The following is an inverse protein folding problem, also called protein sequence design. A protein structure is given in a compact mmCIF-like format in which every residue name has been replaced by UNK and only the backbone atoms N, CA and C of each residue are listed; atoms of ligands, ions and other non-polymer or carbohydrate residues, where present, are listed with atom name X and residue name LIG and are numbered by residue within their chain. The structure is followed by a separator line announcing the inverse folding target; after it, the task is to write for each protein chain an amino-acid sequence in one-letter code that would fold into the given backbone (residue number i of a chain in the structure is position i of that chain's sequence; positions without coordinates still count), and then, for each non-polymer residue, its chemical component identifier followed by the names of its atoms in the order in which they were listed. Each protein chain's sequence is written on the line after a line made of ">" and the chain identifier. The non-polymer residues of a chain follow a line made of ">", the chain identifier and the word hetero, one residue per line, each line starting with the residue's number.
data_IF_328961952082
#
_entry.id   IF_328961952082
#
_cell.length_a   1.000
_cell.length_b   1.000
_cell.length_c   1.000
_cell.angle_alpha   90.00
_cell.angle_beta   90.00
_cell.angle_gamma   90.00
#
_symmetry.space_group_name_H-M   'P 1'
#
loop_
_entity.id
_entity.type
_entity.pdbx_description
1 polymer ?
#
# COMPACT_ATOMS: atom_id res chain seq x y z
N UNK A 1 6.51 -50.94 -22.78
CA UNK A 1 5.36 -50.59 -23.05
C UNK A 1 4.94 -49.07 -22.74
N UNK A 2 5.22 -48.44 -24.09
CA UNK A 2 3.65 -47.76 -24.71
C UNK A 2 3.48 -46.78 -23.95
N UNK A 3 3.33 -45.44 -24.28
CA UNK A 3 2.91 -44.64 -25.85
C UNK A 3 1.55 -44.30 -25.61
N UNK A 4 1.26 -43.00 -25.39
CA UNK A 4 0.22 -41.93 -26.31
C UNK A 4 0.61 -41.01 -25.81
N UNK A 5 1.49 -39.60 -26.41
CA UNK A 5 1.64 -39.05 -27.91
C UNK A 5 0.30 -38.20 -27.56
N UNK A 6 1.09 -36.65 -27.77
CA UNK A 6 0.46 -35.35 -28.34
C UNK A 6 -1.00 -35.19 -29.00
N UNK A 7 -0.99 -33.74 -28.74
CA UNK A 7 -1.24 -32.87 -29.43
C UNK A 7 -1.16 -31.23 -29.06
N UNK A 8 -0.49 -30.38 -30.00
CA UNK A 8 -0.53 -29.15 -29.72
C UNK A 8 -1.51 -28.18 -30.50
N UNK A 9 -1.96 -27.15 -29.84
CA UNK A 9 -2.56 -26.74 -30.42
C UNK A 9 -1.75 -24.88 -30.32
N UNK A 10 -1.00 -24.58 -31.41
CA UNK A 10 -0.39 -23.63 -31.97
C UNK A 10 -1.80 -22.43 -32.77
N UNK A 11 -2.00 -21.09 -31.94
CA UNK A 11 -2.45 -20.74 -33.27
C UNK A 11 -2.00 -19.04 -32.36
N UNK A 12 -2.28 -17.84 -33.05
CA UNK A 12 -1.14 -16.60 -33.11
C UNK A 12 -1.08 -15.50 -32.64
N UNK A 13 -0.35 -14.68 -32.74
CA UNK A 13 -0.55 -13.22 -32.74
C UNK A 13 0.57 -12.22 -31.65
N UNK A 14 1.77 -13.03 -31.83
CA UNK A 14 2.77 -12.05 -31.23
C UNK A 14 2.57 -10.40 -32.36
N UNK A 15 3.20 -10.05 -31.89
CA UNK A 15 3.43 -8.43 -32.61
C UNK A 15 2.28 -7.47 -32.46
N UNK A 16 2.19 -6.17 -31.40
CA UNK A 16 2.16 -5.44 -31.53
C UNK A 16 2.78 -4.71 -30.32
N UNK A 17 3.39 -3.30 -30.17
CA UNK A 17 4.03 -2.72 -28.79
C UNK A 17 5.83 -3.16 -28.88
N UNK A 18 6.48 -2.74 -29.67
CA UNK A 18 7.64 -2.37 -29.57
C UNK A 18 8.00 -0.94 -29.33
N UNK A 19 8.44 -0.34 -28.81
CA UNK A 19 8.82 0.96 -28.33
C UNK A 19 7.59 1.82 -27.06
N UNK A 20 7.79 1.69 -26.17
CA UNK A 20 7.92 3.19 -24.81
C UNK A 20 8.70 3.23 -23.93
N UNK A 21 9.81 3.98 -23.85
CA UNK A 21 10.59 3.99 -22.90
C UNK A 21 9.37 3.98 -21.29
N UNK A 22 9.21 2.82 -20.32
CA UNK A 22 8.26 2.48 -19.14
C UNK A 22 8.97 3.53 -18.18
N UNK A 23 8.06 4.29 -17.67
CA UNK A 23 8.06 4.99 -16.46
C UNK A 23 7.34 3.79 -15.55
N UNK A 24 8.00 3.39 -14.45
CA UNK A 24 7.70 2.26 -13.42
C UNK A 24 7.81 3.06 -12.20
N UNK A 25 6.97 2.29 -11.41
CA UNK A 25 7.10 2.26 -9.85
C UNK A 25 6.81 0.89 -9.02
N UNK A 26 8.14 0.84 -7.96
CA UNK A 26 8.31 -0.11 -7.10
C UNK A 26 7.72 -0.17 -5.67
N UNK A 27 6.92 -1.48 -5.59
CA UNK A 27 6.46 -1.33 -4.20
C UNK A 27 7.33 -2.57 -3.45
N UNK A 28 7.11 -1.96 -1.92
CA UNK A 28 7.53 -2.87 -1.17
C UNK A 28 6.38 -3.52 -0.48
N UNK A 29 6.11 -4.37 0.09
CA UNK A 29 4.75 -4.95 0.55
C UNK A 29 5.64 -5.86 1.95
N UNK A 30 4.85 -5.49 3.32
CA UNK A 30 5.42 -6.31 4.30
C UNK A 30 4.48 -6.82 4.87
N UNK A 31 4.29 -7.94 5.43
CA UNK A 31 3.36 -9.24 5.48
C UNK A 31 3.68 -9.26 7.30
N UNK A 32 2.64 -9.03 8.18
CA UNK A 32 3.17 -9.49 9.54
C UNK A 32 2.71 -10.95 9.88
N UNK A 33 3.09 -11.81 8.84
CA UNK A 33 3.31 -13.42 9.08
C UNK A 33 4.40 -13.89 7.54
N UNK A 34 5.60 -13.25 7.90
CA UNK A 34 6.52 -13.74 7.10
C UNK A 34 6.80 -14.02 5.52
N UNK A 35 7.42 -12.80 4.99
CA UNK A 35 8.39 -12.52 3.35
C UNK A 35 8.13 -11.35 3.03
N UNK A 36 9.13 -10.03 3.16
CA UNK A 36 8.65 -8.66 2.85
C UNK A 36 9.04 -8.88 1.53
N UNK A 37 8.18 -8.63 0.58
CA UNK A 37 8.32 -8.92 -1.02
C UNK A 37 8.24 -7.06 -2.23
N UNK A 38 9.41 -7.16 -2.44
CA UNK A 38 9.46 -6.03 -3.87
C UNK A 38 8.60 -6.41 -4.61
N UNK A 39 7.68 -5.57 -5.65
CA UNK A 39 6.92 -5.44 -6.52
C UNK A 39 6.72 -4.64 -7.51
N UNK A 40 6.81 -4.66 -8.84
CA UNK A 40 6.68 -3.96 -9.81
C UNK A 40 5.09 -4.42 -10.15
N UNK A 41 3.95 -3.60 -10.13
CA UNK A 41 2.91 -3.96 -10.14
C UNK A 41 2.17 -5.31 -11.40
N UNK A 42 1.86 -6.03 -11.20
CA UNK A 42 0.93 -6.65 -12.52
C UNK A 42 -0.48 -7.43 -11.42
N UNK A 43 -1.48 -7.34 -11.56
CA UNK A 43 -2.46 -7.34 -10.73
C UNK A 43 -3.70 -8.87 -10.87
N UNK A 44 -3.77 -9.39 -9.56
CA UNK A 44 -5.14 -10.32 -9.37
C UNK A 44 -4.66 -11.08 -7.94
N UNK A 45 -6.18 -11.51 -7.43
CA UNK A 45 -5.91 -11.46 -5.54
C UNK A 45 -6.07 -12.78 -5.70
N UNK A 46 -6.02 -13.92 -4.61
CA UNK A 46 -6.39 -14.05 -3.31
C UNK A 46 -5.88 -14.69 -2.66
N UNK A 47 -5.13 -14.59 -1.57
CA UNK A 47 -3.64 -15.18 -0.95
C UNK A 47 -2.56 -15.29 -1.29
N UNK A 48 -1.34 -15.04 -1.14
CA UNK A 48 0.15 -15.49 -1.66
C UNK A 48 0.92 -14.92 -2.76
N UNK A 49 1.60 -14.26 -2.11
CA UNK A 49 2.84 -14.01 -2.37
C UNK A 49 3.01 -14.10 -4.30
N UNK A 50 3.41 -13.16 -5.16
CA UNK A 50 3.60 -13.01 -6.48
C UNK A 50 2.78 -14.20 -7.37
N UNK A 51 1.88 -13.83 -7.88
CA UNK A 51 1.69 -14.74 -9.23
C UNK A 51 1.94 -13.82 -11.02
N UNK A 52 2.47 -13.84 -11.52
CA UNK A 52 2.63 -13.62 -13.27
C UNK A 52 2.35 -15.28 -13.48
N UNK A 53 1.27 -15.27 -14.64
CA UNK A 53 1.37 -16.52 -15.26
C UNK A 53 1.17 -15.90 -16.76
N UNK A 54 1.96 -16.01 -17.82
CA UNK A 54 2.40 -17.08 -19.04
C UNK A 54 3.85 -17.24 -18.74
N UNK A 55 4.55 -18.01 -18.93
CA UNK A 55 6.32 -18.49 -19.50
C UNK A 55 7.03 -18.14 -18.81
N UNK A 56 7.65 -18.36 -17.67
CA UNK A 56 8.86 -18.25 -17.02
C UNK A 56 9.25 -17.04 -16.22
N UNK A 57 9.78 -17.03 -14.90
CA UNK A 57 9.91 -16.36 -14.26
C UNK A 57 10.51 -14.39 -14.79
N UNK A 58 9.09 -13.55 -13.83
CA UNK A 58 10.07 -12.23 -14.81
C UNK A 58 11.03 -11.85 -13.27
N UNK A 59 11.55 -11.26 -14.24
CA UNK A 59 13.24 -10.48 -13.82
C UNK A 59 12.98 -8.89 -12.67
N UNK A 60 11.54 -8.55 -12.63
CA UNK A 60 11.57 -7.53 -11.94
C UNK A 60 10.67 -7.75 -10.41
N UNK A 61 10.61 -8.97 -9.95
CA UNK A 61 9.68 -9.45 -8.74
C UNK A 61 11.21 -9.91 -7.66
N UNK A 62 11.35 -9.38 -6.58
CA UNK A 62 12.39 -10.51 -5.44
C UNK A 62 11.79 -10.31 -4.56
N UNK A 63 12.20 -11.30 -3.62
CA UNK A 63 12.24 -11.04 -2.36
C UNK A 63 13.59 -10.31 -1.41
N UNK A 64 13.08 -9.49 -0.52
CA UNK A 64 14.28 -8.52 0.21
C UNK A 64 15.31 -9.90 0.75
N UNK A 65 16.51 -8.99 0.63
CA UNK A 65 18.20 -9.65 1.12
C UNK A 65 18.01 -10.27 2.47
N UNK A 66 17.33 -8.98 3.52
CA UNK A 66 17.34 -9.40 4.51
C UNK A 66 16.04 -9.08 5.34
N UNK A 67 15.80 -9.80 5.63
CA UNK A 67 14.34 -10.22 6.25
C UNK A 67 14.05 -9.90 7.79
N UNK A 68 13.11 -8.99 8.15
CA UNK A 68 12.43 -8.83 9.56
C UNK A 68 11.85 -9.16 10.46
N UNK A 69 11.87 -9.42 11.40
CA UNK A 69 10.45 -10.24 12.31
C UNK A 69 10.14 -8.56 12.71
N UNK A 70 9.38 -8.49 11.81
CA UNK A 70 8.22 -7.04 12.50
C UNK A 70 7.49 -7.18 13.64
N UNK A 71 7.67 -6.15 14.55
CA UNK A 71 7.14 -6.07 16.28
C UNK A 71 6.17 -4.95 16.05
N UNK A 72 4.76 -4.76 16.20
CA UNK A 72 3.61 -3.74 15.84
C UNK A 72 4.81 -2.34 16.93
N UNK A 73 4.86 -1.56 15.88
CA UNK A 73 4.98 -0.11 16.48
C UNK A 73 6.52 0.26 16.85
N UNK A 74 7.39 -0.96 16.83
CA UNK A 74 8.89 -1.02 16.62
C UNK A 74 9.67 -0.77 15.15
N UNK A 75 10.80 -0.22 15.73
CA UNK A 75 12.00 -0.02 13.93
C UNK A 75 11.94 -0.86 13.46
N UNK A 76 11.35 -2.31 13.44
CA UNK A 76 11.54 -3.83 12.38
C UNK A 76 10.92 -3.15 11.24
N UNK A 77 9.54 -2.64 11.68
CA UNK A 77 8.54 -1.96 10.65
C UNK A 77 9.81 -1.14 9.59
N UNK A 78 9.98 0.08 9.85
CA UNK A 78 11.03 0.85 9.54
C UNK A 78 12.14 -0.17 8.69
N UNK A 79 12.43 -0.80 8.99
CA UNK A 79 13.88 -1.68 8.92
C UNK A 79 13.95 -2.36 7.58
N UNK A 80 12.60 -2.95 7.70
CA UNK A 80 11.53 -3.51 6.58
C UNK A 80 11.51 -2.55 5.46
N UNK A 81 11.08 -1.45 5.20
CA UNK A 81 10.75 -0.70 4.27
C UNK A 81 12.40 -0.09 3.44
N UNK A 82 13.76 0.10 5.08
CA UNK A 82 14.58 0.42 4.26
C UNK A 82 15.44 -0.87 3.49
N UNK A 83 15.30 -2.02 4.12
CA UNK A 83 15.84 -3.56 3.64
C UNK A 83 15.65 -3.68 1.90
N UNK A 84 14.18 -2.92 1.48
CA UNK A 84 13.80 -3.04 0.53
C UNK A 84 14.33 -1.98 -0.54
N UNK A 85 14.07 -1.05 0.06
CA UNK A 85 14.61 0.29 -0.52
C UNK A 85 16.14 0.18 -0.92
N UNK A 86 17.03 -0.72 -0.09
CA UNK A 86 18.43 -0.86 -0.14
C UNK A 86 18.60 -1.61 -1.46
N UNK A 87 17.90 -2.90 -2.00
CA UNK A 87 17.87 -3.57 -3.06
C UNK A 87 16.95 -3.35 -3.97
N UNK A 88 16.19 -2.27 -4.22
CA UNK A 88 15.81 -1.62 -5.18
C UNK A 88 17.15 -0.77 -5.75
N UNK A 89 17.56 -0.20 -4.95
CA UNK A 89 18.65 1.26 -5.34
C UNK A 89 19.48 0.08 -6.00
N UNK A 90 20.20 -1.25 -5.69
CA UNK A 90 20.72 -1.99 -6.80
C UNK A 90 20.30 -2.60 -7.72
N UNK A 91 19.17 -2.65 -7.85
CA UNK A 91 18.61 -3.25 -8.89
C UNK A 91 18.41 -3.22 -10.27
N UNK A 92 18.88 -3.38 -11.32
CA UNK A 92 19.20 -3.30 -12.80
C UNK A 92 18.17 -2.51 -13.01
N UNK A 93 16.74 -2.87 -12.82
CA UNK A 93 15.59 -2.42 -13.11
C UNK A 93 15.09 -0.52 -12.94
N UNK A 94 15.05 0.02 -13.78
CA UNK A 94 15.00 1.57 -13.58
C UNK A 94 13.66 1.51 -12.81
N UNK A 95 13.25 2.60 -11.86
CA UNK A 95 12.74 3.09 -11.35
C UNK A 95 12.39 4.44 -11.17
N UNK A 96 10.96 4.80 -11.13
CA UNK A 96 11.23 6.19 -10.24
C UNK A 96 10.21 6.77 -9.36
N UNK A 97 9.76 5.73 -8.42
CA UNK A 97 8.91 5.88 -7.54
C UNK A 97 8.54 4.99 -6.52
N UNK A 98 9.04 4.73 -5.75
CA UNK A 98 8.49 3.45 -4.48
C UNK A 98 7.46 3.93 -3.84
N UNK A 99 6.45 3.03 -3.74
CA UNK A 99 5.20 3.34 -2.92
C UNK A 99 5.41 1.98 -1.97
N UNK A 100 5.38 2.27 -0.12
CA UNK A 100 5.23 1.03 0.42
C UNK A 100 3.60 0.99 0.52
N UNK A 101 3.62 -0.61 0.85
CA UNK A 101 2.23 -0.86 1.09
C UNK A 101 2.55 -2.55 2.53
N UNK A 102 1.33 -2.61 2.01
CA UNK A 102 1.15 -3.72 3.20
C UNK A 102 0.09 -5.11 2.70
N UNK A 103 0.09 -6.03 3.72
CA UNK A 103 -0.75 -6.99 2.82
C UNK A 103 -2.28 -6.99 3.03
N UNK A 104 -2.44 -5.52 3.45
CA UNK A 104 -3.91 -5.49 3.69
C UNK A 104 -3.98 -4.45 2.44
N UNK A 105 -3.09 -3.58 1.36
CA UNK A 105 -3.68 -2.41 1.01
C UNK A 105 -4.16 -3.37 -0.72
N UNK A 106 -5.17 -2.56 -1.17
CA UNK A 106 -5.65 -2.70 -2.50
C UNK A 106 -5.34 -1.73 -3.12
N UNK A 107 -5.06 -1.63 -4.72
CA UNK A 107 -5.27 -0.95 -5.34
C UNK A 107 -6.79 -0.57 -5.67
N UNK A 108 -6.97 0.93 -5.81
CA UNK A 108 -8.25 1.68 -6.26
C UNK A 108 -8.27 1.74 -7.30
N UNK A 109 -6.73 2.23 -8.32
CA UNK A 109 -6.63 2.83 -9.42
C UNK A 109 -5.44 1.79 -10.35
N UNK A 110 -6.16 2.17 -11.71
CA UNK A 110 -5.43 1.02 -12.57
C UNK A 110 -4.05 1.63 -12.29
N UNK A 111 -2.96 0.50 -13.12
CA UNK A 111 -1.43 1.27 -13.20
C UNK A 111 -0.97 2.47 -13.96
N UNK A 112 -1.71 2.30 -14.87
CA UNK A 112 -1.75 3.32 -15.86
C UNK A 112 -2.56 4.73 -15.14
N UNK A 113 -3.36 5.00 -14.37
CA UNK A 113 -3.95 5.58 -13.47
C UNK A 113 -2.60 6.34 -12.36
N UNK A 114 -2.12 5.37 -11.97
CA UNK A 114 -1.51 5.49 -11.07
C UNK A 114 0.03 6.18 -11.36
N UNK A 115 0.52 5.31 -12.40
CA UNK A 115 1.80 6.53 -12.83
C UNK A 115 1.31 8.36 -13.96
N UNK A 116 -0.03 8.14 -14.25
CA UNK A 116 -0.43 9.26 -14.62
C UNK A 116 0.06 10.68 -13.16
N UNK A 117 -0.75 9.87 -12.35
CA UNK A 117 -0.87 10.54 -10.92
C UNK A 117 0.63 10.79 -10.21
N UNK A 118 1.81 9.95 -10.65
CA UNK A 118 2.97 10.06 -9.84
C UNK A 118 3.44 11.36 -10.85
N UNK A 119 3.52 10.95 -12.25
CA UNK A 119 3.84 12.04 -12.92
C UNK A 119 3.34 13.61 -13.03
N UNK A 120 1.72 13.42 -12.32
CA UNK A 120 1.51 14.93 -12.33
C UNK A 120 1.65 15.54 -11.04
N UNK A 121 3.00 15.16 -9.97
CA UNK A 121 3.51 15.79 -9.15
C UNK A 121 5.29 16.01 -8.67
N UNK A 122 5.37 16.24 -11.00
CA UNK A 122 6.89 16.48 -10.66
C UNK A 122 8.05 16.39 -9.96
N UNK A 123 8.31 15.12 -9.76
CA UNK A 123 9.59 14.50 -8.88
C UNK A 123 9.30 14.91 -7.58
N UNK A 124 8.10 15.43 -6.84
CA UNK A 124 7.95 15.88 -5.05
C UNK A 124 7.48 14.04 -4.84
N UNK A 125 8.00 14.03 -3.43
CA UNK A 125 7.34 12.69 -2.57
C UNK A 125 6.07 13.48 -1.86
N UNK A 126 5.30 12.40 -1.78
CA UNK A 126 4.21 12.05 -0.86
C UNK A 126 4.11 11.64 0.63
N UNK A 127 4.27 12.20 0.97
CA UNK A 127 4.85 12.11 2.78
C UNK A 127 3.45 12.99 3.43
N UNK A 128 2.52 12.44 4.51
CA UNK A 128 1.97 13.24 5.56
C UNK A 128 2.72 13.80 6.30
N UNK A 129 2.93 14.82 6.59
CA UNK A 129 3.91 15.33 7.79
C UNK A 129 2.85 16.97 8.20
N UNK A 130 3.02 16.79 9.59
CA UNK A 130 2.20 17.83 10.37
C UNK A 130 3.00 17.89 11.56
N UNK A 131 2.75 18.91 12.30
CA UNK A 131 3.31 19.56 13.50
C UNK A 131 2.85 18.54 14.74
N UNK A 132 3.73 17.82 15.93
CA UNK A 132 3.53 16.58 16.51
C UNK A 132 2.52 17.63 17.73
N UNK A 133 1.42 16.57 18.22
CA UNK A 133 0.62 16.92 19.43
C UNK A 133 1.56 16.64 20.73
N UNK A 134 1.04 17.49 22.05
CA UNK A 134 1.74 16.68 23.00
C UNK A 134 1.88 15.30 23.27
N UNK A 135 0.48 14.56 22.69
CA UNK A 135 0.24 13.24 23.23
C UNK A 135 1.12 12.35 22.09
N UNK A 136 1.60 12.78 20.55
CA UNK A 136 2.31 11.99 19.96
C UNK A 136 3.89 12.08 20.47
N UNK A 137 4.29 13.81 20.64
CA UNK A 137 6.06 13.94 21.46
C UNK A 137 6.22 12.57 22.41
N UNK A 138 5.14 12.23 23.22
CA UNK A 138 5.13 10.89 24.18
C UNK A 138 6.57 10.16 23.86
N UNK A 139 6.10 9.70 22.47
CA UNK A 139 6.30 8.40 21.77
C UNK A 139 8.24 8.29 21.47
N UNK A 140 8.61 9.60 21.59
CA UNK A 140 10.24 9.84 21.58
C UNK A 140 10.90 10.40 22.37
N UNK A 141 10.03 11.32 23.58
CA UNK A 141 10.64 11.58 24.71
C UNK A 141 11.53 10.35 25.54
N UNK A 142 10.75 9.26 25.44
CA UNK A 142 11.48 7.97 26.22
C UNK A 142 11.64 7.13 25.09
N UNK A 143 12.69 6.24 25.70
CA UNK A 143 13.35 4.72 25.53
C UNK A 143 12.15 4.11 25.40
N UNK A 144 12.44 3.23 24.46
CA UNK A 144 11.25 2.26 24.28
C UNK A 144 12.03 0.98 24.22
N UNK A 145 11.92 -0.04 25.01
CA UNK A 145 12.37 -1.56 24.64
C UNK A 145 10.97 -2.65 24.06
N UNK A 146 12.02 -3.14 23.21
CA UNK A 146 10.90 -4.12 22.27
C UNK A 146 11.63 -5.33 22.86
N UNK A 147 10.32 -5.82 23.61
CA UNK A 147 10.00 -7.63 23.66
C UNK A 147 9.19 -7.83 22.78
N UNK A 148 8.35 -8.64 22.98
CA UNK A 148 6.94 -9.70 22.96
C UNK A 148 6.01 -8.51 22.11
N UNK A 149 5.99 -7.07 23.07
CA UNK A 149 5.81 -6.21 23.38
C UNK A 149 6.66 -4.39 23.43
N UNK A 150 5.97 -3.33 22.70
CA UNK A 150 6.93 -2.27 23.30
C UNK A 150 6.96 -1.87 24.46
N UNK A 151 7.43 -1.21 25.27
CA UNK A 151 7.44 -0.99 26.62
C UNK A 151 8.48 0.70 26.51
N UNK A 152 7.60 1.75 27.23
CA UNK A 152 8.02 2.85 28.05
C UNK A 152 8.88 2.59 28.76
N UNK A 153 10.08 3.00 28.94
CA UNK A 153 11.49 3.12 29.70
C UNK A 153 11.26 4.25 30.87
N UNK A 154 11.65 4.79 31.98
CA UNK A 154 11.63 5.41 32.33
C UNK A 154 13.08 6.73 32.01
N UNK A 155 13.90 6.25 30.73
CA UNK A 155 14.98 6.71 30.67
C UNK A 155 14.73 7.70 28.99
N UNK A 156 14.86 8.82 29.92
CA UNK A 156 14.58 10.43 28.53
C UNK A 156 15.17 9.88 27.68
N UNK A 157 15.18 10.11 26.26
CA UNK A 157 16.07 10.42 25.36
C UNK A 157 16.47 12.10 25.10
N UNK A 158 18.13 12.27 24.44
CA UNK A 158 18.45 12.95 23.95
C UNK A 158 17.44 13.51 23.13
N UNK A 159 17.61 14.85 23.00
CA UNK A 159 17.19 15.53 21.67
C UNK A 159 17.32 15.44 20.27
N UNK A 160 17.16 15.02 19.30
CA UNK A 160 17.69 14.22 17.89
C UNK A 160 18.37 15.83 17.76
N UNK A 161 19.62 16.06 17.37
CA UNK A 161 20.70 17.39 17.02
C UNK A 161 20.01 17.70 15.75
N UNK A 162 20.15 19.28 15.45
CA UNK A 162 19.43 19.55 14.58
C UNK A 162 18.22 19.58 13.61
N UNK A 163 17.53 18.68 14.27
CA UNK A 163 16.37 17.69 13.84
C UNK A 163 14.93 18.58 14.27
N UNK A 164 14.27 18.91 13.30
CA UNK A 164 13.06 19.10 14.22
C UNK A 164 11.73 18.05 13.63
N UNK A 165 11.57 17.59 14.97
CA UNK A 165 10.05 16.59 14.57
C UNK A 165 9.04 16.68 14.21
N UNK A 166 8.29 15.91 13.10
CA UNK A 166 7.08 15.90 12.89
C UNK A 166 6.53 14.39 12.66
N UNK A 167 5.14 14.40 12.87
CA UNK A 167 4.79 13.19 12.29
C UNK A 167 3.81 13.06 11.35
N UNK A 168 3.36 12.34 10.77
CA UNK A 168 2.99 11.36 9.91
C UNK A 168 2.09 10.09 9.75
N UNK A 169 1.90 9.17 8.91
CA UNK A 169 1.66 8.09 8.55
C UNK A 169 2.92 6.98 8.00
N UNK A 170 2.62 5.68 8.50
CA UNK A 170 3.20 4.81 7.22
C UNK A 170 3.83 5.18 5.78
N UNK A 171 2.36 5.29 5.29
CA UNK A 171 2.59 5.01 3.92
C UNK A 171 3.28 6.29 3.05
N UNK A 172 4.13 5.93 2.43
CA UNK A 172 4.87 7.00 1.54
C UNK A 172 4.49 6.87 -0.03
N UNK A 173 4.75 7.66 -1.08
CA UNK A 173 5.28 7.50 -2.23
C UNK A 173 6.75 8.53 -2.15
N UNK A 174 7.71 7.89 -2.41
CA UNK A 174 8.90 8.72 -2.44
C UNK A 174 10.00 8.89 -3.65
N UNK A 175 10.17 9.55 -4.46
CA UNK A 175 11.29 9.29 -5.51
C UNK A 175 12.39 8.51 -5.14
N UNK A 176 13.11 8.11 -6.00
CA UNK A 176 14.74 7.25 -6.65
C UNK A 176 15.64 8.32 -5.55
N UNK A 177 15.45 9.57 -6.02
CA UNK A 177 16.55 10.15 -5.34
C UNK A 177 16.47 10.77 -3.52
N UNK A 178 15.07 10.62 -3.37
CA UNK A 178 14.66 10.49 -1.57
C UNK A 178 15.75 8.98 -1.26
N UNK A 179 15.19 8.20 -2.08
CA UNK A 179 15.37 6.76 -1.53
C UNK A 179 16.99 6.65 -1.62
N UNK A 180 17.75 6.81 -2.32
CA UNK A 180 19.40 7.11 -2.36
C UNK A 180 20.22 8.41 -1.27
N UNK A 181 19.38 9.20 -1.06
CA UNK A 181 19.65 10.20 0.09
C UNK A 181 19.58 9.34 1.69
N UNK A 182 18.16 8.80 1.56
CA UNK A 182 18.45 8.30 3.15
C UNK A 182 18.94 7.69 3.51
N UNK A 183 19.32 6.39 1.99
CA UNK A 183 20.69 5.21 3.01
C UNK A 183 21.99 5.54 2.62
N UNK A 184 21.99 6.95 2.14
CA UNK A 184 23.25 7.20 1.88
C UNK A 184 24.08 8.61 3.12
N UNK A 185 23.14 9.28 3.24
CA UNK A 185 23.02 10.70 3.95
C UNK A 185 23.61 10.43 5.75
N UNK A 186 24.81 10.42 5.70
CA UNK A 186 25.30 10.69 7.33
C UNK A 186 24.18 10.37 8.67
N UNK A 187 23.91 12.03 8.60
CA UNK A 187 22.62 12.38 9.04
C UNK A 187 21.51 11.81 9.66
N UNK A 188 21.36 11.74 8.56
CA UNK A 188 19.84 10.81 8.54
C UNK A 188 20.20 9.12 8.93
N UNK A 189 21.15 8.59 8.93
CA UNK A 189 21.72 7.45 9.04
C UNK A 189 21.56 7.29 10.67
N UNK A 190 22.16 8.52 11.55
CA UNK A 190 22.56 8.89 13.03
C UNK A 190 20.81 8.98 13.76
N UNK A 191 19.94 9.67 12.56
CA UNK A 191 19.03 10.18 13.28
C UNK A 191 17.54 8.71 13.08
N UNK A 192 17.97 7.60 11.90
CA UNK A 192 17.63 6.20 12.29
C UNK A 192 18.24 5.66 13.26
N UNK A 193 19.61 5.76 13.54
CA UNK A 193 20.23 5.15 14.77
C UNK A 193 19.80 5.70 16.06
N UNK A 194 19.27 6.92 16.33
CA UNK A 194 18.14 7.94 17.43
C UNK A 194 16.89 6.97 17.89
N UNK A 195 15.89 7.00 16.62
CA UNK A 195 14.93 6.69 16.19
C UNK A 195 14.48 4.55 16.93
N UNK A 196 15.99 4.10 16.59
CA UNK A 196 15.55 2.55 16.80
C UNK A 196 14.64 2.37 18.17
N UNK A 197 15.04 2.94 18.98
CA UNK A 197 14.41 2.99 20.14
C UNK A 197 13.13 4.11 21.00
N UNK A 198 12.15 3.96 19.96
CA UNK A 198 10.97 4.93 20.28
C UNK A 198 10.00 4.49 19.44
N UNK A 199 8.65 4.69 20.01
CA UNK A 199 7.65 3.92 19.39
C UNK A 199 6.60 4.26 18.43
N UNK A 200 6.67 3.35 18.07
CA UNK A 200 5.98 4.11 15.83
C UNK A 200 6.82 4.64 15.71
N UNK A 201 8.07 4.39 15.13
CA UNK A 201 9.07 5.34 14.52
C UNK A 201 8.59 6.04 12.99
N UNK A 202 7.94 4.48 12.13
CA UNK A 202 7.19 4.94 10.96
C UNK A 202 6.39 5.84 11.06
N UNK A 203 5.84 6.27 11.87
CA UNK A 203 4.95 7.61 12.19
C UNK A 203 5.61 8.86 12.35
N UNK A 204 6.59 9.09 12.54
CA UNK A 204 7.34 10.29 12.53
C UNK A 204 9.09 10.11 11.95
N UNK A 205 9.53 9.24 11.17
CA UNK A 205 10.43 8.87 10.54
C UNK A 205 10.51 9.88 9.31
N UNK A 206 9.95 9.44 8.26
CA UNK A 206 9.46 9.87 7.05
C UNK A 206 8.89 11.21 7.31
N UNK A 207 8.20 11.47 7.89
CA UNK A 207 7.76 13.17 8.09
C UNK A 207 8.77 13.55 8.60
N UNK A 208 9.37 13.43 9.23
CA UNK A 208 10.52 14.17 9.97
C UNK A 208 11.56 14.72 9.20
N UNK A 209 12.41 13.45 8.00
CA UNK A 209 12.73 13.50 7.28
C UNK A 209 12.69 14.48 5.92
N UNK A 210 11.55 14.27 5.40
CA UNK A 210 11.11 14.88 4.48
C UNK A 210 10.42 16.14 4.85
N UNK A 211 10.95 16.90 5.94
CA UNK A 211 11.37 18.56 6.40
C UNK A 211 12.62 19.12 6.73
N UNK A 212 13.64 18.07 6.35
CA UNK A 212 15.03 18.80 6.38
C UNK A 212 15.21 19.59 5.09
N UNK A 213 15.97 20.32 5.09
CA UNK A 213 16.37 21.23 4.16
C UNK A 213 17.48 20.29 3.22
N UNK A 214 17.16 20.56 1.69
CA UNK A 214 17.45 19.90 0.67
C UNK A 214 17.45 18.17 0.72
N UNK A 215 16.44 17.94 1.39
CA UNK A 215 15.80 16.52 0.87
C UNK A 215 15.25 16.58 -0.68
N UNK A 216 15.64 15.58 -1.28
CA UNK A 216 14.84 15.23 -2.90
C UNK A 216 13.69 14.91 -2.31
N UNK A 217 13.20 15.92 -3.25
CA UNK A 217 11.61 15.32 -3.55
C UNK A 217 10.62 16.14 -1.86
N UNK A 218 11.23 17.15 -1.33
CA UNK A 218 10.50 17.47 -0.36
C UNK A 218 10.18 19.30 -0.83
N UNK A 219 8.92 19.24 -0.16
CA UNK A 219 7.82 20.30 -0.64
C UNK A 219 8.24 21.44 -0.48
N UNK A 220 9.30 22.03 -0.19
CA UNK A 220 9.64 23.56 0.37
C UNK A 220 9.25 24.95 -0.62
N UNK A 221 8.09 24.97 -0.96
CA UNK A 221 8.34 26.34 -1.65
C UNK A 221 8.23 27.40 -0.59
N UNK A 222 9.76 28.65 -0.89
CA UNK A 222 9.27 29.82 -0.42
C UNK A 222 9.32 29.96 1.40
N UNK A 223 9.75 29.23 1.92
CA UNK A 223 10.26 29.50 3.37
C UNK A 223 8.83 29.47 4.38
N UNK A 224 7.72 29.12 3.79
CA UNK A 224 6.51 28.56 4.54
C UNK A 224 6.84 27.27 4.31
N UNK A 225 6.83 26.45 5.35
CA UNK A 225 6.21 24.94 5.91
C UNK A 225 5.00 24.91 5.66
N UNK A 226 4.08 24.17 4.23
CA UNK A 226 3.12 24.15 3.79
C UNK A 226 2.81 23.11 4.26
N UNK A 227 2.47 23.30 5.55
CA UNK A 227 1.93 21.78 6.25
C UNK A 227 0.93 20.83 6.07
N UNK A 228 -0.07 20.93 5.24
CA UNK A 228 -0.90 20.40 4.36
C UNK A 228 -1.30 20.66 3.27
N UNK A 229 -0.48 20.73 2.31
CA UNK A 229 -0.77 21.32 0.65
C UNK A 229 -0.11 20.12 -0.03
N UNK A 230 0.56 18.74 0.46
CA UNK A 230 0.34 17.99 -0.37
C UNK A 230 -0.84 17.20 -0.12
N UNK A 231 -2.18 16.83 -1.11
CA UNK A 231 -2.92 15.62 -0.55
C UNK A 231 -2.19 14.31 -1.10
N UNK A 232 -2.20 13.87 0.62
CA UNK A 232 -2.08 12.75 0.58
C UNK A 232 -2.66 11.21 0.11
N UNK A 233 -2.41 11.14 -0.79
CA UNK A 233 -3.32 10.61 -1.83
C UNK A 233 -2.97 9.14 -2.24
N UNK A 234 -1.62 8.48 -1.57
CA UNK A 234 -0.87 7.72 -1.43
C UNK A 234 -2.30 6.15 -0.96
N UNK A 235 -2.69 6.45 0.07
CA UNK A 235 -3.62 5.53 0.50
C UNK A 235 -5.02 5.70 1.48
N UNK A 236 -6.37 5.45 1.33
CA UNK A 236 -7.31 6.23 1.75
C UNK A 236 -7.89 4.89 2.60
N UNK A 237 -7.91 5.62 4.05
CA UNK A 237 -8.48 5.26 5.21
C UNK A 237 -9.60 5.82 5.74
N UNK A 238 -10.30 4.37 6.56
CA UNK A 238 -11.43 5.06 6.73
C UNK A 238 -11.53 4.19 8.30
N UNK A 239 -11.48 5.98 9.11
CA UNK A 239 -10.91 6.00 10.49
C UNK A 239 -12.27 5.72 11.34
N UNK A 240 -12.69 5.07 12.47
CA UNK A 240 -13.87 4.99 13.30
C UNK A 240 -13.93 6.50 13.97
N UNK A 241 -12.79 7.36 14.79
CA UNK A 241 -13.10 8.14 15.35
C UNK A 241 -13.43 9.58 14.09
N UNK A 242 -13.03 9.73 13.15
CA UNK A 242 -14.31 10.23 12.06
C UNK A 242 -15.60 10.08 11.97
N UNK A 243 -16.33 8.96 12.00
CA UNK A 243 -17.42 8.47 12.47
C UNK A 243 -18.36 9.73 13.48
N UNK A 244 -17.22 8.89 14.65
CA UNK A 244 -17.99 9.81 15.90
C UNK A 244 -18.15 11.08 15.90
N UNK A 245 -17.10 11.66 15.44
CA UNK A 245 -17.15 13.39 15.75
C UNK A 245 -18.57 13.99 14.14
N UNK A 246 -18.55 13.05 13.20
CA UNK A 246 -19.26 13.42 12.35
C UNK A 246 -20.19 12.07 11.72
N UNK A 247 -22.04 12.21 12.40
CA UNK A 247 -22.88 10.82 12.18
C UNK A 247 -23.24 10.90 10.35
N UNK A 248 -23.21 12.10 9.70
CA UNK A 248 -23.65 12.13 8.44
C UNK A 248 -22.33 10.93 7.53
N UNK A 249 -20.96 10.86 8.24
CA UNK A 249 -20.25 9.69 7.75
C UNK A 249 -20.58 8.34 7.38
N UNK A 250 -20.73 8.04 6.34
CA UNK A 250 -20.71 6.60 6.02
C UNK A 250 -20.02 5.53 6.87
N UNK A 251 -20.87 5.19 7.78
CA UNK A 251 -20.09 3.70 8.24
C UNK A 251 -19.04 2.79 7.91
N UNK A 252 -18.64 2.19 8.39
CA UNK A 252 -17.67 1.44 8.01
C UNK A 252 -18.77 -0.34 7.62
N UNK A 253 -18.84 -0.60 6.71
CA UNK A 253 -19.97 -1.56 6.31
C UNK A 253 -19.20 -2.78 6.40
N UNK A 254 -17.92 -3.35 6.58
CA UNK A 254 -17.53 -3.91 7.29
C UNK A 254 -17.14 -3.95 8.79
N UNK A 255 -15.82 -3.90 9.57
CA UNK A 255 -15.50 -4.22 10.13
C UNK A 255 -14.58 -3.42 11.05
N UNK A 256 -14.37 -2.84 12.36
CA UNK A 256 -12.99 -1.71 12.91
C UNK A 256 -12.06 -3.01 13.44
N UNK A 257 -11.13 -2.73 13.12
CA UNK A 257 -9.90 -3.40 13.94
C UNK A 257 -9.03 -1.87 14.33
N UNK A 258 -8.53 -2.07 15.46
CA UNK A 258 -7.77 -1.31 15.54
C UNK A 258 -8.17 0.33 15.65
N UNK A 259 -9.10 0.80 15.55
CA UNK A 259 -10.07 1.75 14.96
C UNK A 259 -9.96 2.21 13.22
N UNK A 260 -9.38 1.10 12.93
CA UNK A 260 -9.57 1.51 11.05
C UNK A 260 -10.33 0.39 10.36
N UNK A 261 -10.77 0.59 9.69
CA UNK A 261 -12.11 0.24 8.82
C UNK A 261 -11.12 -0.89 8.24
N UNK A 262 -11.71 -2.53 8.34
CA UNK A 262 -11.85 -3.49 7.12
C UNK A 262 -12.72 -3.48 6.80
N UNK A 263 -12.58 -2.93 5.40
CA UNK A 263 -13.64 -2.60 4.15
C UNK A 263 -14.30 -3.83 4.11
N UNK A 264 -15.63 -3.76 3.80
CA UNK A 264 -16.57 -4.70 3.39
C UNK A 264 -17.12 -4.29 1.69
N UNK A 265 -17.67 -4.94 1.52
CA UNK A 265 -18.37 -4.89 -0.20
C UNK A 265 -19.30 -3.33 -0.21
N UNK A 266 -20.39 -3.18 0.99
CA UNK A 266 -20.68 -1.83 1.25
C UNK A 266 -19.84 -0.45 1.22
N UNK A 267 -18.73 -0.72 1.57
CA UNK A 267 -17.79 0.32 1.49
C UNK A 267 -17.24 0.31 0.14
N UNK A 268 -17.60 -0.27 -0.91
CA UNK A 268 -16.54 -0.07 -2.12
C UNK A 268 -17.03 1.33 -3.31
N UNK A 269 -18.62 1.38 -2.98
CA UNK A 269 -19.00 2.64 -3.14
C UNK A 269 -18.75 4.12 -3.29
N UNK A 270 -18.17 3.46 -1.58
CA UNK A 270 -17.47 4.96 -0.83
C UNK A 270 -15.96 5.49 -1.30
N UNK A 271 -15.52 4.07 -1.13
CA UNK A 271 -13.94 4.08 -1.74
C UNK A 271 -14.19 4.88 -3.35
N UNK A 272 -14.77 3.97 -4.32
CA UNK A 272 -14.91 4.50 -5.93
C UNK A 272 -14.96 6.17 -6.15
N UNK A 273 -15.60 6.91 -4.76
CA UNK A 273 -15.98 8.15 -4.79
C UNK A 273 -15.03 8.77 -3.91
N UNK A 274 -13.68 8.31 -3.93
CA UNK A 274 -12.23 9.18 -3.55
C UNK A 274 -11.18 8.97 -4.87
N UNK A 275 -11.22 9.39 -5.76
CA UNK A 275 -11.10 9.14 -6.91
C UNK A 275 -9.21 9.72 -6.25
N UNK A 276 -9.10 10.76 -5.94
CA UNK A 276 -7.43 11.36 -5.85
C UNK A 276 -6.93 9.71 -4.84
N UNK A 277 -7.40 9.07 -4.37
CA UNK A 277 -6.72 8.43 -3.75
C UNK A 277 -5.92 7.20 -4.67
N UNK A 278 -4.64 6.33 -4.46
CA UNK A 278 -4.11 5.43 -5.51
C UNK A 278 -4.40 3.68 -4.49
N UNK A 279 -4.70 3.74 -3.33
CA UNK A 279 -4.55 2.54 -2.69
C UNK A 279 -5.82 2.80 -1.38
N UNK A 280 -6.33 1.94 -1.24
CA UNK A 280 -7.23 1.34 0.25
C UNK A 280 -6.75 0.66 1.04
N UNK A 281 -6.61 1.42 2.98
CA UNK A 281 -6.25 0.28 3.54
C UNK A 281 -7.54 -0.07 4.73
N UNK A 282 -8.13 -0.84 4.79
CA UNK A 282 -7.53 -2.38 4.82
C UNK A 282 -8.72 -3.33 4.37
N UNK A 283 -7.90 -3.96 3.72
CA UNK A 283 -9.25 -5.36 2.81
C UNK A 283 -8.64 -6.71 3.87
N UNK A 284 -9.22 -7.53 4.07
CA UNK A 284 -9.33 -9.10 4.51
C UNK A 284 -9.94 -9.79 4.09
N UNK A 285 -9.57 -11.13 3.37
CA UNK A 285 -10.08 -11.55 2.09
C UNK A 285 -11.41 -13.10 2.84
N UNK A 286 -10.78 -12.73 4.36
CA UNK A 286 -10.98 -13.88 5.54
C UNK A 286 -12.44 -13.02 5.95
N UNK A 287 -12.59 -11.71 6.00
CA UNK A 287 -13.70 -10.98 6.56
C UNK A 287 -14.60 -10.78 5.50
N UNK A 288 -14.04 -10.23 4.30
CA UNK A 288 -14.99 -10.02 3.48
C UNK A 288 -14.23 -10.02 1.97
N UNK A 289 -14.30 -11.79 1.45
CA UNK A 289 -13.47 -11.97 -0.10
C UNK A 289 -14.17 -11.54 -1.27
N UNK A 290 -15.38 -10.95 -0.84
CA UNK A 290 -16.29 -10.30 -2.05
C UNK A 290 -16.03 -9.04 -2.72
N UNK A 291 -15.68 -8.07 -1.32
CA UNK A 291 -15.10 -6.57 -1.66
C UNK A 291 -13.63 -6.60 -2.43
N UNK A 292 -13.32 -8.04 -1.82
CA UNK A 292 -12.23 -7.98 -2.65
C UNK A 292 -11.84 -8.13 -4.21
N UNK A 293 -12.81 -9.33 -4.49
CA UNK A 293 -13.23 -9.59 -5.67
C UNK A 293 -13.11 -8.55 -6.85
N UNK A 294 -14.57 -7.84 -6.34
CA UNK A 294 -15.39 -6.67 -7.08
C UNK A 294 -14.15 -5.56 -7.08
N UNK A 295 -13.52 -5.24 -6.06
CA UNK A 295 -12.63 -4.07 -6.60
C UNK A 295 -11.46 -4.58 -7.86
N UNK A 296 -11.38 -5.97 -7.87
CA UNK A 296 -9.93 -6.38 -8.36
C UNK A 296 -10.69 -6.22 -9.95
N UNK A 297 -11.71 -6.71 -10.16
CA UNK A 297 -12.64 -6.79 -11.48
C UNK A 297 -13.41 -5.68 -11.88
N UNK A 298 -13.84 -4.96 -10.85
CA UNK A 298 -13.75 -3.61 -11.72
C UNK A 298 -12.39 -3.03 -12.09
N UNK A 299 -11.22 -2.72 -11.84
CA UNK A 299 -9.87 -2.39 -11.87
C UNK A 299 -9.16 -3.24 -13.45
N UNK A 300 -10.09 -4.58 -13.89
CA UNK A 300 -9.19 -5.84 -14.49
C UNK A 300 -10.34 -5.05 -15.62
N UNK A 301 -11.62 -4.95 -15.68
CA UNK A 301 -12.76 -4.31 -16.68
C UNK A 301 -12.37 -3.00 -17.08
N UNK A 302 -11.60 -2.34 -16.21
CA UNK A 302 -11.11 -0.33 -17.33
C UNK A 302 -10.09 -0.74 -17.55
N UNK A 303 -9.25 -1.63 -17.08
CA UNK A 303 -8.01 -1.62 -18.01
C UNK A 303 -8.05 -2.21 -19.44
N UNK A 304 -9.14 -3.60 -19.34
CA UNK A 304 -9.63 -3.90 -20.90
C UNK A 304 -10.44 -2.88 -21.52
N UNK A 305 -11.09 -1.68 -20.75
CA UNK A 305 -11.70 -0.61 -21.54
C UNK A 305 -13.53 -1.35 -22.18
N UNK A 306 -13.66 -2.25 -21.27
CA UNK A 306 -14.74 -3.37 -21.28
C UNK A 306 -16.11 -2.21 -20.17
N UNK A 307 -16.10 -1.04 -20.05
CA UNK A 307 -16.94 -0.10 -19.00
C UNK A 307 -18.65 0.16 -19.54
N UNK A 308 -19.43 -0.71 -19.16
CA UNK A 308 -20.39 -0.45 -19.12
C UNK A 308 -21.24 -1.46 -17.59
N UNK A 309 -20.22 -2.10 -16.84
CA UNK A 309 -20.94 -2.76 -15.76
C UNK A 309 -20.24 -1.29 -14.56
N UNK A 310 -21.46 -1.56 -14.04
CA UNK A 310 -21.93 -1.17 -12.51
C UNK A 310 -20.67 -2.51 -11.36
N UNK A 311 -20.39 -2.03 -10.10
CA UNK A 311 -19.26 -2.74 -9.30
C UNK A 311 -20.67 -3.55 -8.70
N UNK A 312 -20.40 -4.70 -9.08
CA UNK A 312 -21.42 -5.64 -8.44
C UNK A 312 -22.51 -5.30 -7.80
N UNK A 313 -23.84 -5.85 -8.67
CA UNK A 313 -24.93 -6.42 -8.65
C UNK A 313 -24.81 -7.44 -7.88
N UNK A 314 -24.98 -7.94 -6.69
CA UNK A 314 -24.98 -9.42 -6.41
C UNK A 314 -26.31 -9.88 -7.41
N UNK A 315 -26.08 -10.84 -8.37
CA UNK A 315 -26.98 -11.53 -9.29
C UNK A 315 -27.67 -12.14 -7.69
N UNK A 316 -28.65 -12.35 -7.61
CA UNK A 316 -29.86 -12.84 -6.49
C UNK A 316 -30.28 -13.91 -7.65
N UNK A 317 -29.75 -15.00 -7.39
CA UNK A 317 -29.87 -16.83 -8.02
C UNK A 317 -31.56 -16.53 -8.08
N UNK A 318 -32.39 -16.56 -8.88
CA UNK A 318 -33.93 -16.53 -9.63
C UNK A 318 -34.39 -18.21 -9.03
N UNK A 319 -34.52 -18.70 -8.17
CA UNK A 319 -35.22 -20.39 -8.65
C UNK A 319 -37.10 -19.86 -8.93
N UNK A 320 -37.18 -19.49 -10.21
CA UNK A 320 -38.24 -20.09 -10.60
C UNK A 320 -38.78 -21.04 -10.07
N UNK A 321 -39.72 -21.25 -9.58
CA UNK A 321 -40.06 -23.03 -9.47
C UNK A 321 -41.37 -22.97 -10.36
N UNK A 322 -40.72 -23.49 -11.33
CA UNK A 322 -42.43 -24.32 -12.21
C UNK A 322 -42.43 -25.65 -11.95
N UNK A 323 -43.12 -25.67 -10.94
CA UNK A 323 -43.36 -26.90 -10.93
C UNK A 323 -44.20 -27.27 -11.40
N UNK A 324 -44.22 -28.20 -12.38
CA UNK A 324 -45.50 -28.66 -13.28
C UNK A 324 -46.53 -29.85 -12.40
N UNK A 325 -47.90 -29.33 -12.10
CA UNK A 325 -48.75 -29.61 -11.79
C UNK A 325 -49.50 -30.12 -12.81
N UNK A 326 -48.98 -31.16 -13.11
CA UNK A 326 -50.59 -32.19 -14.48
C UNK A 326 -50.72 -33.47 -13.42
N UNK A 327 -51.24 -33.29 -12.69
CA UNK A 327 -51.99 -35.24 -12.31
C UNK A 327 -52.98 -35.00 -13.12
N UNK A 328 -53.39 -35.09 -13.89
CA UNK A 328 -54.75 -35.68 -14.41
C UNK A 328 -54.44 -37.56 -14.83
N UNK A 329 -54.55 -38.47 -13.89
CA UNK A 329 -55.66 -39.61 -13.73
C UNK A 329 -56.86 -40.28 -13.30
N UNK A 330 -58.34 -40.23 -14.59
CA UNK A 330 -59.10 -40.49 -13.83
C UNK A 330 -58.64 -42.38 -13.77
N UNK A 331 -60.12 -42.33 -12.33
CA UNK A 331 -60.68 -43.50 -12.43
C UNK A 331 -61.09 -43.89 -10.54
#
# INVERSE_FOLDING_TARGET
>A
MEMYSLQEWHHPYGALLQNRKQNSAAHCIDETSTISKAHIFSLNSQHIVSFVRWGNLQENVFIVSRIEHVTYGSWSRVQADLNCMSDLVISATPWKYLINLCGQDLPIKTNGEIIEKLMSIQNQNIILSYPPSAAKKRRWLYQHEVGREIKKTARLKKKPQNITMFVGNTYIAVTRAFVNYVLSNFEIQQFFKWSEDTYSPDEHVWATIHNIHDVPGSTRSNGKTHILQVPVFSHLIKWRFLQDVDENREACAGMYRHNICVYGTGDLYWILRHPNHLFANKFDSAMDNTAVRCIEEYLRQKVMKKINFLPCKLEETIETATNNNVVDTTE
#
